data_IF_822905890588
#
_entry.id   IF_822905890588
#
_cell.length_a   1.000
_cell.length_b   1.000
_cell.length_c   1.000
_cell.angle_alpha   90.00
_cell.angle_beta   90.00
_cell.angle_gamma   90.00
#
_symmetry.space_group_name_H-M   'P 1'
#
loop_
_entity.id
_entity.type
_entity.pdbx_description
1 polymer ?
#
# COMPACT_ATOMS: atom_id res chain seq x y z
N UNK A 1 9.40 -41.98 -26.35
CA UNK A 1 8.16 -41.64 -25.91
C UNK A 1 8.01 -40.58 -25.11
N UNK A 2 7.72 -39.12 -26.28
CA UNK A 2 7.56 -38.16 -25.39
C UNK A 2 5.98 -37.59 -25.45
N UNK A 3 5.40 -37.53 -24.39
CA UNK A 3 4.24 -37.21 -23.90
C UNK A 3 4.06 -35.79 -24.21
N UNK A 4 3.44 -35.59 -25.45
CA UNK A 4 3.28 -33.99 -26.01
C UNK A 4 2.16 -33.63 -25.04
N UNK A 5 1.93 -32.78 -23.92
CA UNK A 5 1.19 -32.26 -22.81
C UNK A 5 0.27 -31.29 -23.53
N UNK A 6 -1.15 -32.12 -23.97
CA UNK A 6 -1.74 -30.85 -24.41
C UNK A 6 -2.52 -29.60 -23.74
N UNK A 7 -1.48 -28.51 -23.86
CA UNK A 7 -2.47 -27.21 -23.34
C UNK A 7 -3.06 -27.23 -23.71
N UNK A 8 -4.62 -27.53 -23.22
CA UNK A 8 -5.64 -26.44 -23.42
C UNK A 8 -5.70 -25.16 -24.24
N UNK A 9 -5.49 -24.48 -24.95
CA UNK A 9 -5.61 -23.01 -25.68
C UNK A 9 -6.58 -22.55 -25.06
N UNK A 10 -7.18 -22.20 -24.25
CA UNK A 10 -7.77 -21.78 -22.48
C UNK A 10 -6.92 -20.79 -21.80
N UNK A 11 -6.50 -22.34 -21.50
CA UNK A 11 -5.02 -21.69 -20.30
C UNK A 11 -4.03 -21.04 -20.99
N UNK A 12 -3.80 -20.66 -22.28
CA UNK A 12 -2.66 -20.03 -22.12
C UNK A 12 -2.71 -18.37 -22.87
N UNK A 13 -4.26 -18.39 -23.46
CA UNK A 13 -4.62 -16.70 -23.03
C UNK A 13 -4.87 -16.30 -21.75
N UNK A 14 -5.54 -17.36 -20.68
CA UNK A 14 -5.85 -16.75 -19.24
C UNK A 14 -4.03 -16.28 -18.56
N UNK A 15 -3.36 -17.25 -19.31
CA UNK A 15 -2.23 -16.85 -18.24
C UNK A 15 -0.77 -15.98 -19.08
N UNK A 16 -1.34 -15.06 -20.38
CA UNK A 16 -1.52 -14.17 -20.81
C UNK A 16 -1.92 -12.94 -20.40
N UNK A 17 -3.05 -12.75 -20.04
CA UNK A 17 -4.04 -12.00 -19.27
C UNK A 17 -3.90 -11.69 -18.26
N UNK A 18 -3.37 -12.84 -17.25
CA UNK A 18 -3.23 -12.61 -15.80
C UNK A 18 -1.67 -12.04 -15.58
N UNK A 19 -0.98 -12.34 -16.25
CA UNK A 19 0.84 -11.71 -16.45
C UNK A 19 0.73 -10.41 -16.72
N UNK A 20 -0.40 -9.84 -17.65
CA UNK A 20 -0.66 -8.14 -17.56
C UNK A 20 -1.23 -7.39 -16.94
N UNK A 21 -2.74 -8.42 -16.20
CA UNK A 21 -3.00 -7.96 -14.82
C UNK A 21 -2.52 -7.52 -13.34
N UNK A 22 -1.49 -8.67 -13.38
CA UNK A 22 -0.51 -8.49 -12.40
C UNK A 22 0.20 -7.42 -12.42
N UNK A 23 0.83 -7.30 -13.65
CA UNK A 23 1.72 -5.96 -13.93
C UNK A 23 1.05 -4.40 -13.81
N UNK A 24 -0.10 -4.77 -13.81
CA UNK A 24 -1.01 -3.45 -14.08
C UNK A 24 -1.67 -3.12 -12.31
N UNK A 25 -1.80 -4.56 -11.90
CA UNK A 25 -1.61 -4.27 -10.10
C UNK A 25 -0.57 -4.00 -9.40
N UNK A 26 0.77 -4.50 -9.62
CA UNK A 26 1.57 -3.98 -9.27
C UNK A 26 1.96 -2.44 -9.01
N UNK A 27 2.12 -2.11 -10.27
CA UNK A 27 2.30 -0.09 -10.52
C UNK A 27 1.25 0.56 -9.24
N UNK A 28 -0.18 -0.06 -8.99
CA UNK A 28 -0.85 0.66 -8.04
C UNK A 28 -0.43 0.24 -6.76
N UNK A 29 0.65 -0.37 -6.40
CA UNK A 29 0.95 -0.72 -4.80
C UNK A 29 2.05 0.39 -4.62
N UNK A 30 3.34 0.34 -5.36
CA UNK A 30 3.77 1.35 -5.27
C UNK A 30 3.33 3.25 -5.41
N UNK A 31 2.15 3.32 -5.79
CA UNK A 31 1.53 4.70 -5.81
C UNK A 31 0.96 4.94 -4.79
N UNK A 32 0.40 4.03 -3.94
CA UNK A 32 0.16 4.57 -2.63
C UNK A 32 1.23 4.60 -1.71
N UNK A 33 2.16 3.99 -1.70
CA UNK A 33 3.36 3.95 -0.75
C UNK A 33 4.57 5.54 -1.13
N UNK A 34 4.45 6.09 -2.54
CA UNK A 34 4.44 6.93 -2.84
C UNK A 34 4.08 8.34 -2.04
N UNK A 35 2.72 8.03 -2.30
CA UNK A 35 1.78 9.25 -2.20
C UNK A 35 2.07 9.34 -0.37
N UNK A 36 2.41 8.50 0.32
CA UNK A 36 2.79 8.18 1.63
C UNK A 36 3.98 9.21 2.00
N UNK A 37 4.57 9.00 1.34
CA UNK A 37 6.12 9.73 1.13
C UNK A 37 6.11 10.58 1.42
N UNK A 38 5.28 11.21 -0.21
CA UNK A 38 5.20 12.96 -0.52
C UNK A 38 4.67 13.53 0.30
N UNK A 39 3.25 13.02 1.41
CA UNK A 39 2.45 13.75 2.48
C UNK A 39 3.30 14.46 3.51
N UNK A 40 4.28 13.72 3.63
CA UNK A 40 5.39 14.63 4.98
C UNK A 40 6.34 15.87 4.36
N UNK A 41 6.39 15.65 3.19
CA UNK A 41 7.32 17.69 2.70
C UNK A 41 6.19 18.33 2.07
N UNK A 42 5.19 18.33 1.60
CA UNK A 42 3.86 18.66 1.24
C UNK A 42 3.14 19.00 2.78
N UNK A 43 2.85 18.06 3.60
CA UNK A 43 2.33 18.94 4.84
C UNK A 43 3.80 19.80 5.88
N UNK A 44 5.13 19.73 6.03
CA UNK A 44 6.55 20.61 6.22
C UNK A 44 6.56 21.24 5.56
N UNK A 45 6.15 21.65 3.94
CA UNK A 45 6.18 22.80 3.23
C UNK A 45 4.94 23.54 3.27
N UNK A 46 3.52 23.08 3.69
CA UNK A 46 2.63 23.94 3.77
C UNK A 46 2.95 24.69 5.61
N UNK A 47 3.33 23.86 6.37
CA UNK A 47 3.50 24.04 8.01
C UNK A 47 4.42 25.39 8.13
N UNK A 48 5.40 25.12 6.88
CA UNK A 48 6.32 26.31 6.82
C UNK A 48 5.75 27.76 6.27
N UNK A 49 4.88 27.35 4.89
CA UNK A 49 4.45 28.32 4.96
C UNK A 49 3.81 29.48 5.41
N UNK A 50 2.57 28.58 6.45
CA UNK A 50 1.99 29.15 7.64
C UNK A 50 2.50 29.67 8.16
N UNK A 51 3.77 29.58 8.91
CA UNK A 51 4.47 29.94 9.56
C UNK A 51 5.00 31.46 9.34
N UNK A 52 5.55 31.21 7.85
CA UNK A 52 6.13 32.85 7.14
C UNK A 52 4.65 34.09 6.69
N UNK A 53 2.98 33.37 6.79
CA UNK A 53 2.08 34.33 6.58
C UNK A 53 2.03 34.85 8.16
N UNK A 54 2.17 33.76 9.29
CA UNK A 54 1.57 34.56 10.61
C UNK A 54 2.30 35.31 11.28
N UNK A 55 3.94 35.21 11.14
CA UNK A 55 5.04 35.47 11.67
C UNK A 55 5.02 35.11 13.32
N UNK A 56 4.15 33.59 13.30
CA UNK A 56 4.59 32.78 14.53
C UNK A 56 5.99 32.20 14.37
N UNK A 57 5.96 31.99 15.77
CA UNK A 57 6.94 31.24 16.52
C UNK A 57 7.01 29.80 15.68
N UNK A 58 7.80 28.80 15.30
CA UNK A 58 8.13 28.19 14.65
C UNK A 58 6.80 26.65 14.69
N UNK A 59 5.69 27.18 15.24
CA UNK A 59 4.66 25.96 15.55
C UNK A 59 3.70 26.13 14.54
N UNK A 60 3.50 26.60 13.48
CA UNK A 60 2.97 26.56 12.00
C UNK A 60 3.92 25.13 11.60
N UNK A 61 5.12 25.44 11.42
CA UNK A 61 5.85 24.12 10.91
C UNK A 61 5.69 22.72 11.97
N UNK A 62 5.82 23.20 13.25
CA UNK A 62 4.98 21.99 14.07
C UNK A 62 4.22 21.33 13.69
N UNK A 63 2.98 22.04 13.92
CA UNK A 63 1.64 21.62 13.46
C UNK A 63 1.75 20.69 12.11
N UNK A 64 2.06 21.49 10.84
CA UNK A 64 1.82 21.09 9.43
C UNK A 64 3.08 19.65 9.39
N UNK A 65 3.75 19.75 10.50
CA UNK A 65 4.76 18.48 10.41
C UNK A 65 4.24 17.36 10.85
N UNK A 66 3.48 17.58 12.21
CA UNK A 66 2.98 16.68 13.08
C UNK A 66 1.41 16.21 12.19
N UNK A 67 0.40 16.92 11.44
CA UNK A 67 -0.58 16.57 10.22
C UNK A 67 0.14 15.81 9.19
N UNK A 68 1.71 16.32 8.72
CA UNK A 68 1.99 15.90 7.82
C UNK A 68 2.46 14.17 8.30
N UNK A 69 2.76 14.06 9.13
CA UNK A 69 3.51 12.61 9.87
C UNK A 69 2.12 11.76 10.02
N UNK A 70 0.86 12.67 10.53
CA UNK A 70 -0.11 11.33 10.88
C UNK A 70 -0.56 11.42 9.63
N UNK A 71 -0.63 11.85 8.56
CA UNK A 71 -1.01 11.64 7.01
C UNK A 71 0.08 10.29 6.50
N UNK A 72 1.09 10.40 7.21
CA UNK A 72 2.33 9.79 6.23
C UNK A 72 1.40 7.91 7.33
N UNK A 73 1.37 7.96 8.43
CA UNK A 73 1.10 6.79 9.27
C UNK A 73 -0.11 6.23 8.63
N UNK A 74 -1.51 6.97 8.54
CA UNK A 74 -2.39 6.71 8.41
C UNK A 74 -2.30 6.24 6.40
N UNK A 75 -1.48 6.75 5.76
CA UNK A 75 -0.97 5.98 4.23
C UNK A 75 -0.21 4.25 4.30
N UNK A 76 0.46 4.78 5.42
CA UNK A 76 1.23 3.29 5.94
C UNK A 76 0.54 2.09 5.98
N UNK A 77 -0.61 2.26 7.49
CA UNK A 77 -1.67 1.51 7.98
C UNK A 77 -2.58 1.02 6.65
N UNK A 78 -2.82 2.10 5.88
CA UNK A 78 -3.88 1.53 4.54
C UNK A 78 -2.96 0.57 3.53
N UNK A 79 -1.50 0.78 3.74
CA UNK A 79 -0.46 0.09 2.23
C UNK A 79 -0.60 -1.58 2.81
N UNK A 80 -0.78 -1.72 4.39
CA UNK A 80 -0.84 -3.11 4.91
C UNK A 80 -1.82 -4.14 4.43
N UNK A 81 -1.20 -4.93 3.64
CA UNK A 81 -2.20 -5.86 3.28
C UNK A 81 -2.56 -6.21 4.41
N UNK A 82 -4.55 -6.88 3.79
CA UNK A 82 -5.34 -7.44 5.16
C UNK A 82 -4.69 -8.77 5.13
N UNK A 83 -3.38 -8.93 6.23
CA UNK A 83 -3.15 -9.95 6.90
C UNK A 83 -3.87 -10.05 7.28
N UNK A 84 -5.07 -10.60 7.34
CA UNK A 84 -6.85 -10.97 8.56
C UNK A 84 -5.80 -12.18 9.17
N UNK A 85 -5.74 -11.74 10.67
CA UNK A 85 -5.65 -12.81 11.97
C UNK A 85 -6.12 -13.95 11.21
N UNK A 86 -5.54 -14.84 10.76
CA UNK A 86 -5.92 -16.13 10.55
C UNK A 86 -5.28 -16.77 12.22
N UNK A 87 -6.34 -16.16 13.25
CA UNK A 87 -6.06 -16.73 14.45
C UNK A 87 -6.01 -17.98 14.38
N UNK A 88 -5.13 -18.89 14.39
CA UNK A 88 -5.01 -20.07 15.44
C UNK A 88 -5.58 -20.47 16.05
N UNK A 89 -7.31 -20.73 15.78
CA UNK A 89 -7.86 -21.74 16.25
C UNK A 89 -7.75 -23.01 16.12
N UNK A 90 -6.70 -23.22 17.35
CA UNK A 90 -6.57 -25.01 17.58
C UNK A 90 -7.62 -25.46 17.99
N UNK A 91 -8.51 -26.55 17.17
CA UNK A 91 -9.08 -27.60 17.57
C UNK A 91 -9.05 -28.71 16.98
N UNK A 92 -8.12 -29.48 17.72
CA UNK A 92 -7.75 -30.83 17.63
C UNK A 92 -8.97 -30.90 18.15
N UNK A 93 -9.87 -32.28 17.09
CA UNK A 93 -10.66 -33.12 17.69
C UNK A 93 -10.91 -33.92 16.32
N UNK A 94 -10.14 -35.05 15.99
CA UNK A 94 -10.96 -36.81 16.62
C UNK A 94 -11.86 -36.98 16.10
N UNK A 95 -12.46 -38.17 15.79
CA UNK A 95 -13.67 -38.55 15.43
C UNK A 95 -14.02 -38.32 13.94
N UNK A 96 -14.11 -39.58 13.07
CA UNK A 96 -14.48 -40.76 13.45
C UNK A 96 -14.21 -41.64 12.06
#
# INVERSE_FOLDING_TARGET
MVERREDKPGNRVSKALGGTADRLNSGAKYQGALEAVFAIPVGAGLGYFADKYFESNPVGLLIGFALGFAAFILGLVRLRPDHGETSESTKTDQKK
#
